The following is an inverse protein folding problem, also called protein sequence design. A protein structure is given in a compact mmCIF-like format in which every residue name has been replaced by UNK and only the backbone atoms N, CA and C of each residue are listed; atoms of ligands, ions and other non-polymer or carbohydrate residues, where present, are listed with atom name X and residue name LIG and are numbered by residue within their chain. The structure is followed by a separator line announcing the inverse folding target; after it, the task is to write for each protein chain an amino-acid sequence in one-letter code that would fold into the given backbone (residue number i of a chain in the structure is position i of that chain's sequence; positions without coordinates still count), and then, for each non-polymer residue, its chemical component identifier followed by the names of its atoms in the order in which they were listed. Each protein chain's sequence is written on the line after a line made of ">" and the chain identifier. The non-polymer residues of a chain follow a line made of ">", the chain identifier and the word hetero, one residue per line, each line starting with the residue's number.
data_IF_021055751163
#
_entry.id   IF_021055751163
#
_cell.length_a   1.000
_cell.length_b   1.000
_cell.length_c   1.000
_cell.angle_alpha   90.00
_cell.angle_beta   90.00
_cell.angle_gamma   90.00
#
_symmetry.space_group_name_H-M   'P 1'
#
loop_
_entity.id
_entity.type
_entity.pdbx_description
1 polymer ?
#
# COMPACT_ATOMS: atom_id res chain seq x y z
N UNK A 1 21.36 -35.82 -25.29
CA UNK A 1 20.60 -34.53 -25.28
C UNK A 1 20.59 -33.39 -26.87
N UNK A 2 20.44 -32.87 -27.20
CA UNK A 2 20.43 -31.85 -28.21
C UNK A 2 20.61 -30.58 -27.28
N UNK A 3 22.07 -29.87 -27.79
CA UNK A 3 22.09 -28.76 -27.33
C UNK A 3 20.90 -28.19 -28.20
N UNK A 4 20.26 -26.64 -27.79
CA UNK A 4 20.06 -25.78 -28.49
C UNK A 4 20.77 -24.65 -28.72
N UNK A 5 20.95 -24.32 -30.19
CA UNK A 5 21.42 -23.15 -30.50
C UNK A 5 21.43 -22.21 -29.96
N UNK A 6 22.82 -21.12 -29.94
CA UNK A 6 22.46 -19.93 -29.12
C UNK A 6 22.08 -19.17 -29.79
N UNK A 7 21.27 -19.16 -30.65
CA UNK A 7 19.99 -18.30 -31.02
C UNK A 7 18.55 -18.70 -31.10
N UNK A 8 18.28 -19.59 -30.52
CA UNK A 8 16.98 -20.05 -30.08
C UNK A 8 17.76 -19.67 -28.39
N UNK A 9 18.53 -19.63 -28.02
CA UNK A 9 18.56 -18.96 -26.17
C UNK A 9 18.40 -17.23 -26.03
N UNK A 10 18.93 -16.60 -27.37
CA UNK A 10 18.82 -15.82 -27.56
C UNK A 10 17.19 -15.12 -27.80
N UNK A 11 16.67 -15.47 -28.40
CA UNK A 11 15.30 -15.80 -28.75
C UNK A 11 14.26 -16.65 -27.20
N UNK A 12 14.25 -17.19 -26.99
CA UNK A 12 13.83 -17.63 -25.53
C UNK A 12 14.12 -16.46 -24.06
N UNK A 13 15.23 -15.63 -23.91
CA UNK A 13 16.04 -14.55 -23.39
C UNK A 13 15.24 -13.75 -23.70
N UNK A 14 14.40 -13.08 -24.56
CA UNK A 14 13.84 -11.87 -25.05
C UNK A 14 12.50 -12.25 -24.71
N UNK A 15 11.87 -13.31 -25.00
CA UNK A 15 10.80 -13.39 -24.78
C UNK A 15 10.04 -13.84 -23.72
N UNK A 16 11.24 -14.53 -22.72
CA UNK A 16 11.18 -14.39 -21.49
C UNK A 16 11.16 -13.03 -20.69
N UNK A 17 12.08 -12.46 -21.01
CA UNK A 17 12.26 -10.51 -20.69
C UNK A 17 11.34 -9.82 -21.13
N UNK A 18 10.10 -10.56 -22.54
CA UNK A 18 8.86 -9.43 -22.90
C UNK A 18 7.81 -10.01 -21.89
N UNK A 19 7.89 -11.10 -21.60
CA UNK A 19 6.63 -11.69 -20.36
C UNK A 19 6.91 -10.92 -18.89
N UNK A 20 7.85 -11.42 -18.88
CA UNK A 20 8.55 -10.45 -17.24
C UNK A 20 8.17 -9.33 -17.55
N UNK A 21 8.67 -8.40 -18.38
CA UNK A 21 8.44 -7.26 -18.22
C UNK A 21 7.32 -6.82 -18.99
N UNK A 22 5.97 -7.28 -19.58
CA UNK A 22 4.79 -6.71 -19.14
C UNK A 22 4.09 -7.36 -18.40
N UNK A 23 3.96 -8.58 -17.65
CA UNK A 23 3.14 -8.75 -16.59
C UNK A 23 3.60 -8.12 -15.90
N UNK A 24 4.95 -7.04 -15.18
CA UNK A 24 4.96 -6.67 -13.89
C UNK A 24 4.91 -5.01 -14.02
N UNK A 25 4.04 -4.67 -15.09
CA UNK A 25 3.78 -3.45 -14.80
C UNK A 25 2.54 -2.88 -14.80
N UNK A 26 1.58 -4.32 -15.06
CA UNK A 26 0.07 -3.76 -14.79
C UNK A 26 -0.67 -4.65 -13.87
N UNK A 27 -0.02 -5.43 -12.51
CA UNK A 27 -0.24 -6.38 -11.71
C UNK A 27 -0.18 -5.38 -9.97
N UNK A 28 -1.30 -5.34 -9.33
CA UNK A 28 -0.85 -5.39 -7.99
C UNK A 28 -0.70 -6.40 -7.34
N UNK A 29 0.15 -7.18 -6.72
CA UNK A 29 0.73 -8.18 -6.33
C UNK A 29 0.12 -7.72 -4.58
N UNK A 30 -1.14 -8.63 -3.67
CA UNK A 30 -1.40 -8.23 -2.66
C UNK A 30 -1.02 -9.66 -1.98
N UNK A 31 -0.45 -9.78 -0.89
CA UNK A 31 -0.79 -11.04 0.39
C UNK A 31 -1.51 -10.60 1.55
N UNK A 32 -2.73 -11.75 1.40
CA UNK A 32 -3.71 -11.92 2.50
C UNK A 32 -4.52 -10.77 1.59
N UNK A 33 -6.20 -10.22 2.99
CA UNK A 33 -7.28 -9.29 2.68
C UNK A 33 -7.31 -8.17 4.01
N UNK A 34 -7.75 -7.71 3.33
CA UNK A 34 -8.43 -6.42 4.76
C UNK A 34 -9.10 -7.24 5.86
N UNK A 35 -10.45 -8.18 5.46
CA UNK A 35 -11.02 -9.05 5.77
C UNK A 35 -10.65 -9.58 6.98
N UNK A 36 -9.12 -10.50 6.57
CA UNK A 36 -8.38 -11.25 7.53
C UNK A 36 -7.61 -10.34 8.73
N UNK A 37 -7.16 -9.33 8.13
CA UNK A 37 -6.65 -8.30 9.22
C UNK A 37 -7.54 -7.66 10.30
N UNK A 38 -8.84 -7.21 9.90
CA UNK A 38 -10.25 -7.10 10.70
C UNK A 38 -10.26 -7.35 11.57
N UNK A 39 -10.07 -8.90 11.46
CA UNK A 39 -10.77 -10.62 12.04
C UNK A 39 -9.51 -10.60 12.86
N UNK A 40 -8.17 -10.19 13.19
CA UNK A 40 -7.36 -10.25 14.05
C UNK A 40 -6.01 -10.84 13.46
N UNK A 41 -5.90 -11.01 12.03
CA UNK A 41 -4.89 -12.12 11.75
C UNK A 41 -3.78 -11.38 11.53
N UNK A 42 -2.93 -10.98 12.43
CA UNK A 42 -1.92 -10.03 12.36
C UNK A 42 -0.69 -10.24 12.20
N UNK A 43 -0.49 -12.26 11.97
CA UNK A 43 0.66 -12.48 11.33
C UNK A 43 0.46 -13.30 9.93
N UNK A 44 1.68 -13.16 9.26
CA UNK A 44 1.58 -13.42 7.77
C UNK A 44 2.44 -14.08 7.86
N UNK A 45 2.82 -14.53 6.78
CA UNK A 45 4.00 -15.83 6.33
C UNK A 45 5.52 -14.84 5.32
N UNK A 46 4.72 -14.03 4.75
CA UNK A 46 5.51 -13.45 3.72
C UNK A 46 6.68 -12.24 4.08
N UNK A 47 7.82 -12.50 4.11
CA UNK A 47 8.77 -11.86 4.21
C UNK A 47 8.94 -10.56 3.26
N UNK A 48 9.72 -9.20 4.16
CA UNK A 48 9.50 -8.19 3.12
C UNK A 48 10.51 -8.46 2.12
N UNK A 49 11.43 -9.36 2.46
CA UNK A 49 12.55 -9.62 0.91
C UNK A 49 11.93 -10.36 -0.02
N UNK A 50 10.92 -11.42 0.08
CA UNK A 50 10.20 -11.67 -0.91
C UNK A 50 8.62 -10.61 -1.70
N UNK A 51 8.26 -9.86 -0.24
CA UNK A 51 7.54 -9.02 -1.27
C UNK A 51 8.33 -7.96 -2.21
N UNK A 52 9.30 -7.28 -1.90
CA UNK A 52 9.69 -6.81 -2.68
C UNK A 52 9.99 -7.39 -3.81
N UNK A 53 9.90 -8.38 -4.20
CA UNK A 53 10.16 -9.39 -5.21
C UNK A 53 8.88 -8.92 -6.61
N UNK A 54 7.84 -8.60 -5.61
CA UNK A 54 6.86 -8.67 -6.71
C UNK A 54 6.16 -6.53 -6.82
N UNK A 55 6.82 -5.64 -6.26
CA UNK A 55 7.50 -4.19 -6.33
C UNK A 55 8.03 -3.75 -5.62
N UNK A 56 7.53 -2.12 -6.40
CA UNK A 56 9.00 -1.18 -5.73
C UNK A 56 8.34 0.05 -5.42
N UNK A 57 6.79 -0.56 -5.37
CA UNK A 57 6.01 0.84 -4.80
C UNK A 57 4.56 0.02 -3.65
N UNK A 58 4.22 0.32 -2.23
CA UNK A 58 3.44 0.04 -2.29
C UNK A 58 3.12 0.58 -0.71
N UNK A 59 2.39 -0.13 -0.30
CA UNK A 59 1.72 -0.24 1.61
C UNK A 59 0.99 -1.22 1.89
N UNK A 60 1.22 -1.02 3.14
CA UNK A 60 1.14 -2.04 4.13
C UNK A 60 0.97 -2.31 5.65
N UNK A 61 1.05 -2.76 6.71
CA UNK A 61 1.75 -3.73 7.80
C UNK A 61 2.63 -4.26 8.08
N UNK A 62 3.26 -4.72 9.33
CA UNK A 62 4.11 -5.54 9.75
C UNK A 62 3.22 -6.83 10.98
N UNK A 63 3.54 -7.24 11.01
CA UNK A 63 3.61 -8.72 12.15
C UNK A 63 2.89 -7.91 13.58
N UNK A 64 2.10 -8.53 14.08
CA UNK A 64 1.51 -7.84 15.39
C UNK A 64 0.95 -6.26 15.34
N UNK A 65 0.86 -5.87 13.76
CA UNK A 65 0.72 -4.47 13.42
C UNK A 65 1.87 -3.95 14.53
N UNK A 66 2.92 -4.43 13.96
CA UNK A 66 3.82 -2.91 14.24
C UNK A 66 3.78 -2.28 13.73
N UNK A 67 3.33 -0.94 13.89
CA UNK A 67 3.43 0.26 12.65
C UNK A 67 3.14 -0.24 10.90
N UNK A 68 3.29 1.20 10.92
CA UNK A 68 2.34 1.24 8.92
C UNK A 68 4.06 0.51 7.93
N UNK A 69 3.69 0.30 7.15
CA UNK A 69 4.13 0.30 5.96
C UNK A 69 4.27 0.78 4.58
N UNK A 70 5.35 1.36 4.37
CA UNK A 70 5.05 2.14 2.95
C UNK A 70 6.89 2.23 1.97
N UNK A 71 6.43 0.79 0.66
CA UNK A 71 7.53 1.03 -0.04
C UNK A 71 7.44 1.88 -1.20
N UNK A 72 8.83 2.69 -1.22
CA UNK A 72 9.15 3.63 -2.29
C UNK A 72 10.28 3.13 -2.70
N UNK A 73 10.61 3.26 -4.27
CA UNK A 73 11.46 3.03 -5.05
C UNK A 73 12.28 1.85 -4.90
N UNK A 74 11.33 0.45 -3.92
CA UNK A 74 11.96 -0.72 -3.97
C UNK A 74 12.89 -0.53 -2.20
N UNK A 75 12.33 0.43 -1.54
CA UNK A 75 13.09 0.32 -0.07
C UNK A 75 12.00 0.15 0.62
N UNK A 76 11.52 -0.34 1.91
CA UNK A 76 10.37 -0.81 2.40
C UNK A 76 10.66 -0.17 3.96
N UNK A 77 9.30 0.57 4.07
CA UNK A 77 10.02 1.59 5.46
C UNK A 77 9.11 1.32 6.41
N UNK A 78 9.08 0.95 7.99
CA UNK A 78 8.59 0.97 9.04
C UNK A 78 8.50 2.12 9.73
N UNK A 79 6.97 3.07 9.86
CA UNK A 79 6.16 4.03 10.13
C UNK A 79 5.53 3.50 11.69
N UNK A 80 6.41 4.37 13.06
CA UNK A 80 5.96 3.78 14.25
C UNK A 80 4.80 4.90 14.90
N UNK A 81 4.46 4.37 15.76
CA UNK A 81 3.36 5.28 16.71
C UNK A 81 3.93 6.34 17.36
N UNK A 82 5.26 6.67 17.54
CA UNK A 82 5.93 7.55 17.96
C UNK A 82 5.91 8.48 16.76
N UNK A 83 5.85 8.37 15.41
CA UNK A 83 5.85 9.23 14.33
C UNK A 83 7.45 9.26 13.24
N UNK A 84 7.66 7.81 14.04
CA UNK A 84 9.29 7.78 13.75
C UNK A 84 8.97 6.99 12.28
N UNK A 85 10.06 6.66 11.52
CA UNK A 85 10.33 6.00 10.25
C UNK A 85 11.76 5.61 10.06
N UNK A 86 11.86 3.76 10.06
CA UNK A 86 12.94 3.43 9.56
C UNK A 86 12.59 2.55 8.69
N UNK A 87 14.09 1.69 7.98
CA UNK A 87 14.26 1.17 6.85
C UNK A 87 14.06 -0.13 7.51
N UNK A 88 13.38 -1.29 7.18
CA UNK A 88 12.66 -2.41 7.52
C UNK A 88 13.66 -3.51 7.32
N UNK A 89 13.62 -4.31 8.16
CA UNK A 89 14.50 -5.87 8.35
C UNK A 89 13.79 -6.75 7.19
N UNK A 90 14.52 -7.40 6.69
CA UNK A 90 14.63 -7.60 4.90
C UNK A 90 13.55 -8.94 5.75
N UNK A 91 13.52 -9.76 6.95
CA UNK A 91 13.23 -10.75 7.43
C UNK A 91 11.87 -10.65 8.10
N UNK A 92 11.64 -9.63 8.26
CA UNK A 92 10.39 -8.53 9.11
C UNK A 92 9.06 -9.20 8.09
N UNK A 93 7.71 -9.78 8.55
CA UNK A 93 6.72 -10.04 8.00
C UNK A 93 5.87 -9.27 8.09
N UNK A 94 5.05 -9.63 6.74
CA UNK A 94 3.94 -8.59 7.10
C UNK A 94 2.54 -9.79 6.53
N UNK A 95 1.52 -9.53 7.55
CA UNK A 95 0.13 -9.87 7.40
C UNK A 95 -0.79 -9.22 6.19
N UNK A 96 -0.72 -8.01 5.89
CA UNK A 96 -1.48 -7.59 4.84
C UNK A 96 -0.64 -6.57 4.12
N UNK A 97 0.04 -7.04 2.93
CA UNK A 97 0.60 -5.55 2.10
C UNK A 97 0.22 -5.77 0.54
N UNK A 98 0.38 -4.48 -0.19
CA UNK A 98 -0.11 -4.51 -1.42
C UNK A 98 1.13 -3.77 -1.82
N UNK A 99 1.78 -4.30 -3.26
CA UNK A 99 2.67 -4.12 -3.93
C UNK A 99 2.48 -3.70 -5.36
N UNK A 100 3.50 -2.75 -6.30
CA UNK A 100 3.23 -2.75 -7.75
C UNK A 100 4.60 -2.08 -7.99
N UNK A 101 4.97 -2.72 -9.57
CA UNK A 101 6.46 -2.43 -10.39
C UNK A 101 5.60 -0.63 -10.40
N UNK A 102 6.19 0.39 -10.01
CA UNK A 102 5.72 1.33 -10.14
C UNK A 102 6.06 2.01 -12.03
N UNK A 103 5.17 2.34 -12.49
CA UNK A 103 5.41 3.00 -13.69
C UNK A 103 4.19 3.65 -13.80
N UNK A 104 4.69 5.48 -14.00
CA UNK A 104 3.55 6.60 -14.18
C UNK A 104 2.69 6.53 -15.72
N UNK A 105 1.83 6.75 -15.99
CA UNK A 105 1.20 6.82 -16.79
C UNK A 105 0.46 8.47 -17.07
N UNK A 106 0.27 8.86 -16.24
CA UNK A 106 -0.16 10.08 -15.92
C UNK A 106 0.45 11.12 -15.23
N UNK A 107 0.51 12.54 -15.40
CA UNK A 107 1.40 13.39 -14.30
C UNK A 107 0.25 14.77 -14.39
N UNK A 108 0.29 14.97 -12.98
CA UNK A 108 -0.28 16.00 -13.00
C UNK A 108 0.54 17.31 -11.97
N UNK A 109 0.50 18.16 -12.47
CA UNK A 109 1.33 19.04 -11.65
C UNK A 109 0.24 20.49 -10.48
N UNK A 110 0.47 20.27 -9.60
CA UNK A 110 -0.01 20.62 -8.19
C UNK A 110 0.79 22.77 -7.94
N UNK A 111 0.14 23.75 -8.68
CA UNK A 111 0.37 25.13 -8.78
C UNK A 111 -0.66 25.59 -7.78
N UNK A 112 -1.52 24.99 -6.93
CA UNK A 112 -2.67 25.90 -6.08
C UNK A 112 -2.99 24.88 -5.11
N UNK A 113 -2.74 25.41 -3.65
CA UNK A 113 -2.91 24.29 -2.77
C UNK A 113 -4.20 23.92 -2.84
N UNK A 114 -4.19 22.71 -2.50
CA UNK A 114 -6.04 22.19 -2.24
C UNK A 114 -5.64 20.92 -1.40
N UNK A 115 -6.76 20.42 -1.00
CA UNK A 115 -7.31 19.59 0.08
C UNK A 115 -7.06 18.16 -0.34
N UNK A 116 -7.36 16.95 0.61
CA UNK A 116 -7.36 15.31 0.15
C UNK A 116 -8.83 15.52 -0.92
N UNK A 117 -9.59 16.05 -0.72
CA UNK A 117 -10.85 15.44 -1.12
C UNK A 117 -10.70 16.42 -3.12
N UNK A 118 -10.16 18.00 -3.07
CA UNK A 118 -10.04 18.75 -4.14
C UNK A 118 -8.90 17.90 -4.90
N UNK A 119 -8.02 17.16 -4.08
CA UNK A 119 -6.74 15.90 -4.87
C UNK A 119 -7.71 14.61 -5.14
N UNK A 120 -8.26 14.27 -4.81
CA UNK A 120 -8.92 12.73 -5.21
C UNK A 120 -9.90 13.50 -6.28
N UNK A 121 -10.74 14.19 -6.23
CA UNK A 121 -11.16 14.66 -7.73
C UNK A 121 -10.30 15.15 -8.67
N UNK A 122 -9.49 15.38 -8.57
CA UNK A 122 -8.12 15.80 -9.87
C UNK A 122 -8.04 14.77 -10.40
N UNK A 123 -7.75 13.88 -9.52
CA UNK A 123 -7.16 12.40 -9.76
C UNK A 123 -7.96 11.80 -10.70
N UNK A 124 -9.01 11.48 -10.11
CA UNK A 124 -10.21 10.67 -10.46
C UNK A 124 -10.94 11.47 -11.58
N UNK A 125 -10.94 12.76 -12.09
CA UNK A 125 -11.07 13.50 -13.68
C UNK A 125 -10.27 12.96 -14.68
N UNK A 126 -8.57 11.95 -14.35
CA UNK A 126 -7.84 11.67 -15.28
C UNK A 126 -8.12 10.58 -15.67
N UNK A 127 -8.90 9.86 -14.51
CA UNK A 127 -9.14 8.09 -14.75
C UNK A 127 -10.38 8.64 -16.09
N UNK A 128 -10.13 6.75 -17.36
CA UNK A 128 -11.01 6.41 -17.95
C UNK A 128 -12.48 5.57 -17.43
N UNK A 129 -12.20 4.80 -16.18
CA UNK A 129 -13.15 4.08 -15.25
C UNK A 129 -12.89 4.18 -13.77
N UNK A 130 -13.62 4.08 -13.27
CA UNK A 130 -13.65 3.56 -11.79
C UNK A 130 -13.38 2.59 -10.98
N UNK A 131 -13.18 1.60 -12.59
CA UNK A 131 -13.30 -0.07 -11.82
C UNK A 131 -12.12 -0.49 -11.97
N UNK A 132 -10.98 0.28 -12.40
CA UNK A 132 -9.71 -0.13 -12.55
C UNK A 132 -8.19 0.50 -10.79
N UNK A 133 -8.02 -0.42 -10.73
CA UNK A 133 -7.10 -0.45 -9.48
C UNK A 133 -5.95 1.14 -10.21
N UNK A 134 -5.49 1.71 -8.85
CA UNK A 134 -4.72 2.82 -9.55
C UNK A 134 -3.79 3.18 -8.16
N UNK A 135 -2.55 3.03 -8.73
CA UNK A 135 -1.37 3.47 -7.95
C UNK A 135 -1.22 5.14 -8.06
N UNK A 136 -1.06 5.83 -6.67
CA UNK A 136 -1.09 7.28 -6.89
C UNK A 136 -0.30 7.63 -5.49
N UNK A 137 1.28 8.28 -6.59
CA UNK A 137 2.33 8.80 -5.72
C UNK A 137 2.30 10.31 -6.06
N UNK A 138 2.12 11.08 -4.70
CA UNK A 138 2.35 12.91 -4.72
C UNK A 138 4.08 13.17 -3.57
N UNK A 139 3.93 14.17 -4.54
CA UNK A 139 5.91 14.57 -4.34
C UNK A 139 5.43 15.85 -4.03
N UNK A 140 5.24 16.84 -3.07
CA UNK A 140 5.50 17.94 -2.48
C UNK A 140 5.60 18.36 -1.19
N UNK A 141 5.18 19.68 -0.91
CA UNK A 141 4.99 20.96 0.22
C UNK A 141 3.42 20.68 0.53
N UNK A 142 3.49 19.80 1.73
CA UNK A 142 1.89 20.12 2.79
C UNK A 142 2.10 20.88 3.81
N UNK A 143 1.26 21.63 3.73
CA UNK A 143 0.88 23.25 4.48
C UNK A 143 0.49 22.09 6.06
N UNK A 144 0.16 21.14 6.19
CA UNK A 144 -0.50 19.95 6.72
C UNK A 144 -0.40 18.51 6.35
N UNK A 145 -0.37 17.45 7.05
CA UNK A 145 -0.45 15.69 6.94
C UNK A 145 -0.88 15.63 8.48
N UNK A 146 -2.27 14.97 8.00
CA UNK A 146 -2.59 14.24 9.24
C UNK A 146 -2.15 12.76 9.15
N UNK A 147 -1.86 11.86 10.14
CA UNK A 147 -1.39 10.76 10.07
C UNK A 147 -2.32 10.00 11.03
N UNK A 148 -2.28 8.57 11.24
CA UNK A 148 -2.28 7.86 12.24
C UNK A 148 -1.16 6.61 11.96
N UNK A 149 -0.46 5.76 13.17
CA UNK A 149 -0.09 4.83 13.03
C UNK A 149 -0.48 3.71 14.25
N UNK A 150 -0.76 2.30 13.64
CA UNK A 150 -0.82 1.61 15.04
C UNK A 150 0.11 1.05 15.66
N UNK A 151 0.00 0.60 16.73
CA UNK A 151 1.00 0.46 17.87
C UNK A 151 1.06 -1.61 17.57
N UNK A 152 2.09 -1.77 18.38
CA UNK A 152 2.47 -3.22 18.07
C UNK A 152 1.22 -3.73 19.07
N UNK A 153 0.46 -5.09 18.75
CA UNK A 153 -0.34 -5.47 19.59
C UNK A 153 0.56 -7.20 19.94
N UNK A 154 -0.49 -7.29 21.28
CA UNK A 154 0.23 -8.65 21.74
C UNK A 154 -0.92 -10.21 21.90
N UNK A 155 -0.72 -11.30 21.63
CA UNK A 155 -1.53 -12.27 21.45
C UNK A 155 -2.04 -12.48 23.63
N UNK A 156 -3.57 -12.53 23.40
CA UNK A 156 -4.62 -13.20 22.13
C UNK A 156 -4.73 -11.59 21.51
N UNK A 157 -5.06 -12.00 20.10
CA UNK A 157 -5.43 -10.32 19.15
C UNK A 157 -6.91 -9.95 19.21
N UNK A 158 -6.81 -8.77 19.21
CA UNK A 158 -8.12 -8.57 19.41
C UNK A 158 -8.48 -7.81 18.11
N UNK A 159 -9.59 -8.16 17.31
CA UNK A 159 -10.34 -7.62 16.31
C UNK A 159 -9.80 -6.01 15.66
N UNK A 160 -9.78 -5.74 14.71
CA UNK A 160 -9.11 -4.64 14.19
C UNK A 160 -9.52 -2.80 14.67
N UNK A 161 -10.84 -3.26 14.62
CA UNK A 161 -11.36 -1.92 15.24
C UNK A 161 -11.26 -1.84 16.69
N UNK A 162 -11.05 -2.65 17.57
CA UNK A 162 -10.32 -2.42 18.64
C UNK A 162 -8.69 -1.94 19.24
N UNK A 163 -7.79 -2.69 18.58
CA UNK A 163 -6.26 -2.29 18.32
C UNK A 163 -6.17 -1.21 17.69
N UNK A 164 -6.99 -0.68 16.88
CA UNK A 164 -6.88 0.99 16.59
C UNK A 164 -7.68 1.94 17.69
N UNK A 165 -7.88 1.66 18.30
CA UNK A 165 -8.44 2.88 19.94
C UNK A 165 -7.14 3.13 20.16
N UNK A 166 -6.03 2.33 19.83
CA UNK A 166 -4.57 2.92 20.73
C UNK A 166 -3.85 3.70 19.72
N UNK A 167 -4.21 3.76 18.72
CA UNK A 167 -3.87 4.92 17.80
C UNK A 167 -3.19 6.05 17.99
N UNK A 168 -2.17 6.11 17.69
CA UNK A 168 -1.33 7.43 17.78
C UNK A 168 -1.43 8.25 16.70
N UNK A 169 -2.41 9.37 16.86
CA UNK A 169 -2.27 10.69 15.73
C UNK A 169 -1.26 11.76 15.68
N UNK A 170 -0.76 12.04 14.58
CA UNK A 170 0.46 13.07 14.66
C UNK A 170 0.00 13.70 13.33
N UNK A 171 0.44 15.15 13.42
CA UNK A 171 -0.10 16.14 12.44
C UNK A 171 1.40 16.86 12.17
N UNK A 172 1.66 16.84 10.95
CA UNK A 172 3.10 17.24 11.07
C UNK A 172 2.74 18.66 9.91
N UNK A 173 3.15 20.10 10.26
CA UNK A 173 2.82 20.97 9.53
C UNK A 173 4.52 21.21 8.32
N UNK A 174 3.98 22.14 7.20
CA UNK A 174 4.73 22.69 6.50
C UNK A 174 6.18 21.71 6.07
N UNK A 175 5.85 20.35 6.33
CA UNK A 175 6.32 19.43 5.51
C UNK A 175 6.56 19.07 4.16
N UNK A 176 7.58 18.76 3.45
CA UNK A 176 8.42 18.44 2.55
C UNK A 176 8.09 16.71 2.25
N UNK A 177 7.70 15.94 1.39
CA UNK A 177 7.66 14.39 1.50
C UNK A 177 7.03 13.79 0.13
N UNK A 178 6.70 12.61 0.34
CA UNK A 178 5.86 11.76 0.03
C UNK A 178 4.68 11.34 0.26
N UNK A 179 3.27 11.21 -0.46
CA UNK A 179 2.36 10.48 0.02
C UNK A 179 2.14 9.26 -1.37
N UNK A 180 2.05 8.27 -0.93
CA UNK A 180 1.99 6.76 -1.98
C UNK A 180 1.48 6.16 -0.89
N UNK A 181 0.36 5.59 -2.68
CA UNK A 181 -0.86 4.35 -2.02
C UNK A 181 -1.78 3.98 -3.14
N UNK A 182 -2.72 3.74 -2.84
CA UNK A 182 -3.62 3.23 -3.93
C UNK A 182 -5.21 3.87 -3.83
N UNK A 183 -5.45 3.74 -5.10
CA UNK A 183 -7.24 4.19 -5.09
C UNK A 183 -7.27 2.43 -5.85
N UNK A 184 -8.47 1.91 -4.94
CA UNK A 184 -9.30 0.51 -5.30
C UNK A 184 -10.51 0.69 -5.62
N UNK A 185 -11.40 -0.17 -6.40
CA UNK A 185 -12.30 -0.30 -6.87
C UNK A 185 -12.91 -0.31 -5.85
N UNK A 186 -14.59 -0.39 -5.83
CA UNK A 186 -15.66 -0.23 -4.51
C UNK A 186 -15.73 -2.05 -3.90
N UNK A 187 -16.02 -2.84 -5.48
CA UNK A 187 -16.14 -4.23 -5.44
C UNK A 187 -14.88 -4.75 -4.88
N UNK A 188 -13.72 -3.73 -4.38
CA UNK A 188 -12.56 -5.04 -3.96
C UNK A 188 -12.52 -4.65 -2.64
N UNK A 189 -13.53 -4.14 -1.52
CA UNK A 189 -13.98 -3.68 -0.49
C UNK A 189 -13.84 -5.23 0.32
N UNK A 190 -12.52 -4.98 1.67
CA UNK A 190 -12.81 -6.45 2.21
C UNK A 190 -11.73 -7.31 1.42
N UNK A 191 -11.38 -7.63 0.46
CA UNK A 191 -10.17 -7.89 -0.09
C UNK A 191 -9.13 -6.66 -0.09
N UNK A 192 -9.46 -5.47 0.21
CA UNK A 192 -8.39 -4.47 -0.01
C UNK A 192 -8.96 -3.40 0.82
N UNK A 193 -8.89 -1.99 0.67
CA UNK A 193 -9.11 -1.23 1.37
C UNK A 193 -9.82 0.02 0.26
N UNK A 194 -11.00 -0.04 -0.15
CA UNK A 194 -11.66 0.55 -1.32
C UNK A 194 -11.49 1.91 -1.36
N UNK A 195 -11.79 2.55 -2.19
CA UNK A 195 -11.08 4.20 -2.35
C UNK A 195 -9.76 4.69 -2.05
N UNK A 196 -9.32 5.80 -1.70
CA UNK A 196 -7.95 5.99 -1.65
C UNK A 196 -7.24 5.46 0.04
N UNK A 197 -6.18 4.64 -0.08
CA UNK A 197 -5.60 4.59 1.09
C UNK A 197 -4.16 4.63 0.66
N UNK A 198 -3.56 5.82 1.47
CA UNK A 198 -2.27 6.26 1.39
C UNK A 198 -1.29 6.47 2.76
N UNK A 199 -0.36 6.05 2.57
CA UNK A 199 0.54 6.31 3.70
C UNK A 199 1.89 7.27 3.33
N UNK A 200 2.50 8.57 4.31
CA UNK A 200 2.98 9.31 3.96
C UNK A 200 4.83 9.43 4.77
N UNK A 201 5.67 9.89 3.47
CA UNK A 201 7.00 9.75 4.60
C UNK A 201 7.33 11.25 4.29
N UNK A 202 7.88 12.07 5.17
CA UNK A 202 9.31 13.23 4.64
C UNK A 202 10.19 12.86 4.18
N UNK A 203 10.72 14.10 3.34
CA UNK A 203 11.86 13.94 2.70
C UNK A 203 12.92 13.45 3.23
N UNK A 204 13.33 13.46 4.49
CA UNK A 204 14.38 12.77 5.20
C UNK A 204 14.18 11.39 5.72
N UNK A 205 13.22 10.57 5.43
CA UNK A 205 12.85 9.77 5.63
C UNK A 205 12.81 9.24 6.76
N UNK A 206 12.43 9.68 8.13
CA UNK A 206 12.74 9.86 8.88
C UNK A 206 10.99 10.08 9.87
N UNK A 207 10.21 10.45 9.42
CA UNK A 207 8.80 10.16 9.97
C UNK A 207 7.63 10.16 8.67
N UNK A 208 6.45 9.67 9.47
CA UNK A 208 5.35 9.98 8.64
C UNK A 208 4.04 8.70 8.97
N UNK A 209 3.40 8.45 8.71
CA UNK A 209 2.36 7.29 8.97
C UNK A 209 1.39 7.14 7.94
N UNK A 210 0.36 6.40 7.95
CA UNK A 210 -1.10 6.02 7.60
C UNK A 210 -1.81 7.60 7.15
N UNK A 211 -2.32 7.64 6.29
CA UNK A 211 -2.72 9.32 6.11
C UNK A 211 -4.13 9.37 5.85
N UNK A 212 -4.35 9.96 7.33
CA UNK A 212 -5.99 10.56 7.38
C UNK A 212 -6.43 11.60 6.76
N UNK A 213 -5.65 13.03 6.26
CA UNK A 213 -5.78 13.80 5.98
C UNK A 213 -4.71 14.82 5.68
N UNK A 214 -4.84 15.78 4.71
CA UNK A 214 -3.62 16.64 4.25
C UNK A 214 -4.27 17.63 3.50
N UNK A 215 -3.52 19.03 3.40
CA UNK A 215 -3.19 20.01 2.35
C UNK A 215 -2.04 20.06 1.80
N UNK A 216 -2.13 20.11 0.84
CA UNK A 216 -1.16 19.72 -0.27
C UNK A 216 -0.93 21.77 -0.58
N UNK A 217 0.16 22.19 -0.98
CA UNK A 217 0.90 23.58 -1.23
C UNK A 217 0.88 23.03 -2.70
N UNK A 218 1.81 22.54 -2.90
CA UNK A 218 2.28 22.40 -4.36
C UNK A 218 2.93 20.63 -4.69
N UNK A 219 3.60 20.00 -5.85
CA UNK A 219 3.85 19.62 -6.17
C UNK A 219 3.63 18.62 -7.04
N UNK A 220 3.71 17.43 -7.03
CA UNK A 220 3.69 16.43 -8.59
C UNK A 220 2.90 15.14 -8.18
N UNK A 221 1.58 14.74 -9.03
CA UNK A 221 0.96 13.76 -8.71
C UNK A 221 1.49 12.83 -9.93
N UNK A 222 1.85 11.63 -9.88
CA UNK A 222 1.77 10.50 -10.51
C UNK A 222 0.82 9.58 -10.32
N UNK A 223 0.76 8.82 -11.57
CA UNK A 223 -0.26 8.11 -11.39
C UNK A 223 -0.20 6.44 -12.49
N UNK A 224 -0.52 5.77 -12.30
CA UNK A 224 0.23 4.55 -12.80
C UNK A 224 -1.38 3.48 -12.56
N UNK A 225 -2.03 2.89 -14.03
CA UNK A 225 -3.05 2.24 -13.68
C UNK A 225 -2.75 0.51 -13.64
N UNK A 226 -3.73 0.00 -13.29
CA UNK A 226 -3.55 -1.31 -12.77
C UNK A 226 -4.53 -2.10 -13.28
N UNK A 227 -4.61 -3.46 -14.15
CA UNK A 227 -5.60 -4.02 -14.14
C UNK A 227 -5.59 -6.08 -14.21
N UNK A 228 -4.65 -6.05 -13.51
CA UNK A 228 -4.39 -7.33 -12.72
C UNK A 228 -4.31 -7.52 -11.11
N UNK A 229 -4.81 -8.22 -10.68
CA UNK A 229 -4.55 -8.60 -9.15
C UNK A 229 -4.29 -9.96 -8.84
N UNK A 230 -3.04 -9.78 -8.33
CA UNK A 230 -2.52 -11.40 -7.98
C UNK A 230 -2.46 -11.26 -6.32
N UNK A 231 -3.79 -11.97 -5.95
CA UNK A 231 -3.94 -12.49 -4.49
C UNK A 231 -3.55 -13.18 -4.05
N UNK A 232 -2.40 -13.20 -3.18
CA UNK A 232 -1.77 -14.57 -2.35
C UNK A 232 -2.38 -14.32 -1.30
N UNK A 233 -3.17 -15.62 -1.17
CA UNK A 233 -3.73 -15.94 0.54
C UNK A 233 -2.51 -16.92 0.91
N UNK A 234 -2.55 -16.75 2.40
CA UNK A 234 -1.56 -17.12 3.88
C UNK A 234 -1.86 -18.34 4.07
N UNK A 235 -1.12 -19.07 4.40
CA UNK A 235 -1.76 -20.98 4.39
C UNK A 235 -1.16 -21.21 6.41
N UNK A 236 -1.53 -19.77 7.37
CA UNK A 236 -0.96 -19.51 8.77
C UNK A 236 -2.32 -20.71 9.23
N UNK A 237 -2.20 -21.08 10.35
CA UNK A 237 -3.33 -21.76 10.77
C UNK A 237 -4.27 -20.53 11.48
N UNK A 238 -3.94 -19.41 11.65
CA UNK A 238 -5.18 -18.37 12.09
C UNK A 238 -5.97 -17.69 10.88
N UNK A 239 -5.21 -17.64 9.39
CA UNK A 239 -5.92 -17.01 8.46
C UNK A 239 -7.15 -18.48 7.69
N UNK A 240 -6.37 -19.48 8.33
CA UNK A 240 -7.46 -20.76 7.94
C UNK A 240 -8.77 -20.95 8.58
N UNK A 241 -8.51 -20.65 10.18
CA UNK A 241 -9.43 -20.80 11.15
C UNK A 241 -10.11 -18.91 10.91
N UNK A 242 -10.01 -18.40 10.41
CA UNK A 242 -10.57 -16.96 10.61
C UNK A 242 -12.13 -17.17 9.65
N UNK A 243 -13.14 -16.17 10.44
CA UNK A 243 -14.31 -16.32 9.60
C UNK A 243 -13.99 -14.81 9.25
N UNK A 244 -14.42 -14.33 7.43
CA UNK A 244 -13.61 -13.35 7.03
C UNK A 244 -14.96 -12.57 6.26
N UNK A 245 -16.29 -13.07 6.35
CA UNK A 245 -17.59 -12.93 5.45
C UNK A 245 -18.31 -12.11 7.23
N UNK A 246 -18.44 -11.00 7.51
CA UNK A 246 -18.92 -10.24 8.59
C UNK A 246 -19.92 -9.67 8.08
N UNK A 247 -20.98 -9.31 8.84
CA UNK A 247 -21.97 -8.55 8.35
C UNK A 247 -21.84 -7.33 8.02
N UNK A 248 -20.93 -6.68 8.48
CA UNK A 248 -20.67 -5.13 8.80
C UNK A 248 -18.95 -4.59 8.12
N UNK A 249 -19.02 -5.63 7.64
CA UNK A 249 -17.08 -5.20 6.99
C UNK A 249 -16.53 -4.11 6.38
N UNK A 250 -17.95 -3.24 5.06
CA UNK A 250 -17.32 -2.27 4.70
C UNK A 250 -17.54 -1.30 5.72
N UNK A 251 -18.58 -1.10 6.81
CA UNK A 251 -18.45 0.01 7.89
C UNK A 251 -17.15 -0.37 8.75
N UNK A 252 -16.97 -1.21 9.08
CA UNK A 252 -15.30 -1.35 10.23
C UNK A 252 -14.16 -0.93 8.90
N UNK A 253 -13.77 -1.41 8.00
CA UNK A 253 -12.95 -0.64 7.53
C UNK A 253 -13.24 0.39 7.30
N UNK A 254 -14.11 1.19 6.73
CA UNK A 254 -14.16 3.17 6.73
C UNK A 254 -13.97 3.61 7.98
N UNK A 255 -14.16 2.70 9.45
CA UNK A 255 -13.69 3.42 10.87
C UNK A 255 -12.64 3.04 10.72
N UNK A 256 -11.48 2.13 10.53
CA UNK A 256 -10.17 1.81 10.91
C UNK A 256 -9.58 2.44 10.18
N UNK A 257 -10.05 3.09 8.55
CA UNK A 257 -9.28 3.53 7.89
C UNK A 257 -9.65 5.39 7.58
N UNK A 258 -10.39 5.76 8.01
CA UNK A 258 -10.21 6.74 8.70
C UNK A 258 -11.39 7.80 7.31
N UNK A 259 -12.27 7.23 7.35
CA UNK A 259 -13.26 7.23 5.82
C UNK A 259 -12.80 8.87 5.14
#
# INVERSE_FOLDING_TARGET
>A
MPAFEPLELAGFRRWAHAILTHRRGREIYQTSTMGALLSGVYEGDVTIRELLRHGDFGLGTFNCLDGEMLVLDGVCYQLRSDGSATIADAEERTPFAAVTWFRPERRIDISVPCDRAKLKTLIDQTLESINLMVAVRVTGQFSSIHTRTVAAQHPPYRPFTEATQDQQEVTFTDVSGTLAGFRMPDYEQGIAVAGYHSHFIDTDRRRGGHTLDYRLVSGTVEIGIRSELHLSLQRTAQFLGAELDHEDLDGQIRQTEGG
#
